data_IF_775415259819
#
_entry.id   IF_775415259819
#
_cell.length_a   1.000
_cell.length_b   1.000
_cell.length_c   1.000
_cell.angle_alpha   90.00
_cell.angle_beta   90.00
_cell.angle_gamma   90.00
#
_symmetry.space_group_name_H-M   'P 1'
#
loop_
_entity.id
_entity.type
_entity.pdbx_description
1 polymer ?
#
# COMPACT_ATOMS: atom_id res chain seq x y z
N UNK A 1 15.48 -13.53 9.84
CA UNK A 1 13.66 -13.63 9.71
C UNK A 1 13.27 -12.02 10.05
N UNK A 2 12.42 -11.85 9.50
CA UNK A 2 11.48 -11.24 9.54
C UNK A 2 10.69 -10.44 10.79
N UNK A 3 10.94 -9.94 11.48
CA UNK A 3 10.38 -8.97 12.86
C UNK A 3 8.74 -9.04 12.52
N UNK A 4 8.35 -8.56 12.41
CA UNK A 4 6.90 -7.81 12.01
C UNK A 4 6.65 -6.73 13.01
N UNK A 5 5.63 -5.94 13.20
CA UNK A 5 5.13 -4.94 14.06
C UNK A 5 4.79 -5.76 15.06
N UNK A 6 5.24 -5.12 16.68
CA UNK A 6 5.25 -5.70 17.82
C UNK A 6 3.81 -4.96 18.77
N UNK A 7 2.96 -4.91 19.50
CA UNK A 7 2.05 -4.43 19.97
C UNK A 7 3.01 -3.92 21.60
N UNK A 8 3.69 -3.19 21.90
CA UNK A 8 4.47 -2.76 23.08
C UNK A 8 3.42 -1.83 23.82
N UNK A 9 3.05 -2.35 25.31
CA UNK A 9 2.50 -1.12 26.23
C UNK A 9 3.38 0.12 26.91
N UNK A 10 2.68 1.07 27.00
CA UNK A 10 3.41 2.51 27.59
C UNK A 10 4.02 2.07 28.89
N UNK A 11 3.75 1.01 29.80
CA UNK A 11 4.47 0.42 30.96
C UNK A 11 5.77 -0.33 30.45
N UNK A 12 5.53 -1.34 29.94
CA UNK A 12 6.92 -1.84 29.39
C UNK A 12 7.84 -0.91 28.29
N UNK A 13 7.10 -0.20 27.71
CA UNK A 13 7.94 1.04 27.00
C UNK A 13 8.91 1.64 27.74
N UNK A 14 8.70 2.50 29.39
CA UNK A 14 9.38 2.73 29.59
C UNK A 14 10.44 1.91 30.70
N UNK A 15 9.70 0.21 30.86
CA UNK A 15 10.89 -0.46 31.63
C UNK A 15 12.07 -1.22 29.78
N UNK A 16 12.17 -0.64 28.66
CA UNK A 16 12.56 -1.05 28.30
C UNK A 16 14.05 -0.27 28.11
N UNK A 17 15.39 -0.84 28.46
CA UNK A 17 16.80 -0.66 28.41
C UNK A 17 16.76 -0.55 27.26
N UNK A 18 16.69 1.34 26.55
CA UNK A 18 17.41 1.77 25.40
C UNK A 18 18.18 0.88 24.60
N UNK A 19 17.76 0.13 23.58
CA UNK A 19 18.48 -1.07 22.51
C UNK A 19 19.07 0.10 21.59
N UNK A 20 20.21 -0.23 21.00
CA UNK A 20 20.71 0.95 20.63
C UNK A 20 20.31 0.34 18.97
N UNK A 21 19.40 -0.16 18.73
CA UNK A 21 18.85 -0.14 17.32
C UNK A 21 17.73 0.84 16.95
N UNK A 22 18.05 1.61 15.95
CA UNK A 22 17.04 2.38 15.62
C UNK A 22 15.51 1.73 15.81
N UNK A 23 14.55 2.32 15.96
CA UNK A 23 13.16 2.03 15.67
C UNK A 23 12.31 2.90 15.56
N UNK A 24 11.18 2.22 14.96
CA UNK A 24 9.79 3.38 14.78
C UNK A 24 8.68 2.84 15.32
N UNK A 25 8.19 4.09 16.50
CA UNK A 25 6.65 4.05 17.65
C UNK A 25 5.84 4.63 17.12
N UNK A 26 4.74 4.16 16.46
CA UNK A 26 4.00 4.67 16.78
C UNK A 26 2.28 4.26 17.21
N UNK A 27 0.98 5.32 17.38
CA UNK A 27 -0.13 4.87 17.97
C UNK A 27 -0.62 3.60 17.03
N UNK A 28 -1.23 3.01 18.14
CA UNK A 28 -1.95 1.42 17.66
C UNK A 28 -2.97 2.17 17.17
N UNK A 29 -3.91 1.79 15.85
CA UNK A 29 -5.18 2.22 15.68
C UNK A 29 -5.48 0.62 14.92
N UNK A 30 -6.67 0.31 15.80
CA UNK A 30 -7.67 -0.49 16.04
C UNK A 30 -8.47 -0.57 14.19
N UNK A 31 -8.10 -1.46 13.66
CA UNK A 31 -8.33 -0.98 11.70
C UNK A 31 -9.47 -1.82 11.68
N UNK A 32 -10.20 -1.62 10.55
CA UNK A 32 -11.33 -1.95 9.88
C UNK A 32 -10.69 -2.73 8.89
N UNK A 33 -10.15 -1.89 8.07
CA UNK A 33 -9.13 -2.65 6.68
C UNK A 33 -8.09 -1.16 6.23
N UNK A 34 -7.04 -2.03 5.80
CA UNK A 34 -6.47 -1.29 5.48
C UNK A 34 -6.75 -0.52 3.73
N UNK A 35 -5.46 -0.35 3.48
CA UNK A 35 -5.93 0.87 2.19
C UNK A 35 -4.66 0.98 1.28
N UNK A 36 -4.35 0.36 0.35
CA UNK A 36 -3.05 0.34 -0.76
C UNK A 36 -3.68 1.37 -2.10
N UNK A 37 -2.61 2.19 -2.16
CA UNK A 37 -2.89 2.75 -3.65
C UNK A 37 -1.78 3.04 -4.14
N UNK A 38 -1.61 2.73 -5.06
CA UNK A 38 -0.49 2.79 -6.02
C UNK A 38 -0.90 4.14 -6.99
N UNK A 39 0.44 5.13 -7.03
CA UNK A 39 -0.01 6.04 -7.89
C UNK A 39 0.79 6.93 -8.27
N UNK A 40 0.86 6.93 -9.66
CA UNK A 40 1.38 7.26 -11.08
C UNK A 40 1.07 8.90 -11.36
N UNK A 41 1.65 9.65 -11.61
CA UNK A 41 1.55 11.02 -12.36
C UNK A 41 0.24 11.55 -12.29
N UNK A 42 -0.35 10.74 -13.42
CA UNK A 42 -1.98 11.05 -13.64
C UNK A 42 -2.70 9.67 -13.52
N UNK A 43 -2.49 8.88 -12.99
CA UNK A 43 -3.24 7.42 -13.05
C UNK A 43 -3.10 6.75 -11.22
N UNK A 44 -4.22 6.09 -11.23
CA UNK A 44 -3.55 5.24 -9.80
C UNK A 44 -4.58 3.78 -10.09
N UNK A 45 -3.95 3.10 -9.46
CA UNK A 45 -4.98 1.71 -8.92
C UNK A 45 -4.65 1.54 -7.30
N UNK A 46 -5.72 1.33 -6.67
CA UNK A 46 -6.31 0.95 -5.25
C UNK A 46 -6.63 -0.42 -5.06
N UNK A 47 -6.62 -0.81 -3.85
CA UNK A 47 -7.41 -1.61 -3.36
C UNK A 47 -7.60 -1.37 -1.54
N UNK A 48 -8.64 -1.78 -1.10
CA UNK A 48 -8.46 -2.46 0.46
C UNK A 48 -8.71 -4.09 0.57
N UNK A 49 -7.75 -3.99 1.88
CA UNK A 49 -7.09 -5.35 2.67
C UNK A 49 -8.12 -5.50 4.02
N UNK A 50 -9.07 -6.69 3.63
CA UNK A 50 -9.79 -6.67 5.34
C UNK A 50 -9.59 -8.11 5.84
N UNK A 51 -9.50 -8.15 6.92
CA UNK A 51 -9.84 -9.76 7.08
C UNK A 51 -10.57 -10.25 7.40
N UNK A 52 -10.63 -11.71 6.87
CA UNK A 52 -11.67 -12.47 6.49
C UNK A 52 -12.84 -13.02 7.56
N UNK A 53 -11.83 -12.84 9.04
CA UNK A 53 -12.40 -13.38 10.47
C UNK A 53 -11.50 -12.46 11.53
N UNK A 54 -12.78 -12.11 12.44
CA UNK A 54 -12.19 -10.17 13.17
C UNK A 54 -11.05 -10.62 13.91
N UNK A 55 -10.04 -11.45 14.43
CA UNK A 55 -8.63 -11.46 14.78
C UNK A 55 -7.67 -11.81 14.03
N UNK A 56 -6.78 -10.48 13.40
CA UNK A 56 -5.42 -10.98 12.57
C UNK A 56 -4.08 -9.60 13.48
N UNK A 57 -3.59 -10.22 13.50
CA UNK A 57 -2.54 -9.74 13.73
C UNK A 57 -2.10 -8.09 12.84
N UNK A 58 -1.07 -7.48 13.24
CA UNK A 58 -1.07 -6.11 12.23
C UNK A 58 -0.59 -5.62 11.26
N UNK A 59 -0.11 -6.50 10.30
CA UNK A 59 0.76 -6.89 9.03
C UNK A 59 -0.24 -7.88 8.39
N UNK A 60 -1.39 -7.36 7.08
CA UNK A 60 -1.74 -8.31 6.36
C UNK A 60 -0.95 -9.70 5.26
N UNK A 61 0.64 -8.71 4.92
CA UNK A 61 1.70 -9.48 4.34
C UNK A 61 2.07 -11.05 5.26
N UNK A 62 1.54 -10.95 6.39
CA UNK A 62 2.46 -12.21 6.83
C UNK A 62 0.72 -13.02 7.39
N UNK A 63 -0.39 -12.77 6.86
CA UNK A 63 -1.70 -13.53 6.76
C UNK A 63 -2.05 -14.78 5.79
N UNK A 64 -2.09 -15.97 5.99
CA UNK A 64 -2.81 -16.74 5.39
C UNK A 64 -3.20 -16.26 3.87
N UNK A 65 -3.46 -17.00 3.09
CA UNK A 65 -4.38 -15.86 1.77
C UNK A 65 -6.13 -15.95 1.85
N UNK A 66 -6.30 -17.09 2.60
CA UNK A 66 -7.91 -17.69 2.92
C UNK A 66 -8.13 -16.49 3.87
N UNK A 67 -7.59 -16.32 4.75
CA UNK A 67 -8.02 -15.40 5.83
C UNK A 67 -8.02 -13.75 5.36
N UNK A 68 -7.48 -12.87 4.56
CA UNK A 68 -8.00 -11.80 3.56
C UNK A 68 -8.71 -11.60 2.28
N UNK A 69 -9.69 -10.53 2.72
CA UNK A 69 -9.74 -10.17 1.05
C UNK A 69 -9.65 -9.25 0.92
N UNK A 70 -9.13 -8.90 -0.30
CA UNK A 70 -8.91 -7.94 -1.64
C UNK A 70 -9.82 -7.61 -2.45
N UNK A 71 -10.51 -6.24 -2.48
CA UNK A 71 -11.71 -5.86 -3.28
C UNK A 71 -10.80 -4.18 -3.49
N UNK A 72 -11.66 -3.87 -4.81
CA UNK A 72 -11.35 -2.24 -5.18
C UNK A 72 -11.94 -1.81 -4.14
N UNK A 73 -11.27 -0.34 -3.93
CA UNK A 73 -10.96 0.84 -3.45
C UNK A 73 -11.39 1.93 -4.33
N UNK A 74 -12.46 2.93 -3.82
CA UNK A 74 -12.79 4.10 -4.98
C UNK A 74 -12.05 4.85 -3.84
N UNK A 75 -10.93 5.71 -4.08
CA UNK A 75 -10.71 6.62 -3.51
C UNK A 75 -10.87 8.44 -3.75
N UNK A 76 -11.36 9.33 -2.70
CA UNK A 76 -12.18 10.70 -3.31
C UNK A 76 -10.99 11.25 -3.56
N UNK A 77 -11.54 11.96 -4.67
CA UNK A 77 -10.65 13.17 -5.33
C UNK A 77 -9.72 13.92 -4.67
N UNK A 78 -9.66 14.53 -3.28
CA UNK A 78 -9.57 14.66 -1.96
C UNK A 78 -8.02 14.16 -1.92
N UNK A 79 -8.44 13.06 -1.57
CA UNK A 79 -7.24 11.91 -1.23
C UNK A 79 -6.16 11.79 -2.22
N UNK A 80 -6.46 11.47 -3.28
CA UNK A 80 -6.05 11.67 -5.01
C UNK A 80 -5.07 12.59 -4.60
N UNK A 81 -6.11 13.69 -4.64
CA UNK A 81 -5.02 15.40 -4.86
C UNK A 81 -4.31 15.10 -3.74
N UNK A 82 -4.11 15.58 -2.19
CA UNK A 82 -3.27 15.12 -1.19
C UNK A 82 -1.92 13.89 -1.38
N UNK A 83 -2.36 13.13 -1.97
CA UNK A 83 -1.37 12.26 -2.30
C UNK A 83 -0.29 12.52 -3.15
N UNK A 84 -0.69 13.18 -4.51
CA UNK A 84 0.05 13.62 -5.62
C UNK A 84 1.18 15.14 -4.94
N UNK A 85 0.07 16.02 -3.98
CA UNK A 85 0.79 16.97 -3.02
C UNK A 85 2.06 16.05 -2.33
N UNK A 86 1.88 14.97 -1.93
CA UNK A 86 3.00 14.55 -1.33
C UNK A 86 3.87 14.10 -2.19
N UNK A 87 3.56 13.34 -3.02
CA UNK A 87 5.03 12.91 -3.83
C UNK A 87 5.63 14.14 -3.92
N UNK A 88 5.18 15.32 -4.65
CA UNK A 88 5.38 16.52 -5.40
C UNK A 88 6.63 16.95 -4.24
N UNK A 89 6.32 16.89 -3.10
CA UNK A 89 6.83 17.66 -1.88
C UNK A 89 8.03 16.68 -1.83
N UNK A 90 8.18 15.31 -2.11
CA UNK A 90 9.20 14.63 -1.76
C UNK A 90 9.58 14.10 -3.15
N UNK A 91 9.54 15.27 -4.23
CA UNK A 91 10.15 14.86 -5.18
C UNK A 91 9.86 13.68 -6.36
N UNK A 92 8.90 12.87 -6.11
CA UNK A 92 8.55 11.21 -6.13
C UNK A 92 7.73 11.68 -7.30
N UNK A 93 7.36 11.17 -8.44
CA UNK A 93 6.56 10.61 -9.18
C UNK A 93 5.72 9.53 -9.71
N UNK A 94 6.36 9.14 -8.72
CA UNK A 94 5.18 7.26 -8.28
C UNK A 94 5.66 6.97 -6.44
N UNK A 95 4.34 6.31 -6.22
CA UNK A 95 4.75 6.02 -4.36
C UNK A 95 3.56 5.33 -4.42
N UNK A 96 3.75 4.01 -3.40
CA UNK A 96 2.37 3.32 -3.09
C UNK A 96 2.43 3.62 -1.88
N UNK A 97 1.00 4.11 -1.73
CA UNK A 97 0.43 4.80 -0.38
C UNK A 97 -0.16 3.55 0.44
N UNK A 98 0.24 3.52 1.98
CA UNK A 98 -0.20 2.17 3.02
C UNK A 98 -1.21 3.69 3.79
N UNK A 99 -2.12 3.21 3.95
CA UNK A 99 -3.39 3.72 5.18
C UNK A 99 -3.72 2.81 6.03
N UNK A 100 -4.53 2.97 7.02
CA UNK A 100 -5.38 2.51 7.82
C UNK A 100 -6.92 3.01 8.28
N UNK A 101 -7.64 2.02 7.39
CA UNK A 101 -9.15 2.36 7.73
C UNK A 101 -9.53 2.62 9.55
N UNK A 102 -9.47 3.29 10.49
CA UNK A 102 -9.96 2.89 11.99
C UNK A 102 -11.09 2.69 12.20
N UNK A 103 -11.35 1.89 13.23
CA UNK A 103 -12.80 1.30 13.67
C UNK A 103 -13.86 3.10 13.97
N UNK A 104 -13.01 4.13 14.27
CA UNK A 104 -13.73 4.95 14.22
C UNK A 104 -14.01 5.87 12.89
N UNK A 105 -13.96 5.55 11.44
CA UNK A 105 -14.02 5.53 10.60
C UNK A 105 -13.41 6.91 9.93
N UNK A 106 -11.87 7.46 10.28
CA UNK A 106 -11.05 7.52 10.61
C UNK A 106 -10.17 7.05 9.06
N UNK A 107 -9.49 7.69 8.06
CA UNK A 107 -7.94 7.19 7.40
C UNK A 107 -6.27 7.68 8.17
N UNK A 108 -6.13 6.81 8.40
CA UNK A 108 -4.41 7.26 8.82
C UNK A 108 -4.04 6.78 7.92
N UNK A 109 -3.02 8.16 7.82
CA UNK A 109 -2.04 7.50 6.59
C UNK A 109 -0.88 6.92 7.72
N UNK A 110 -0.34 5.73 6.77
CA UNK A 110 0.94 4.92 7.74
C UNK A 110 2.27 5.41 7.07
N UNK A 111 2.69 5.34 5.31
CA UNK A 111 3.47 5.11 5.15
C UNK A 111 3.79 5.52 3.59
N UNK A 112 4.22 5.87 2.67
CA UNK A 112 4.34 5.89 1.35
C UNK A 112 5.35 5.17 0.86
N UNK A 113 5.79 4.36 0.31
CA UNK A 113 6.88 3.41 -0.44
C UNK A 113 6.97 3.93 -2.11
N UNK A 114 7.99 4.58 -2.43
CA UNK A 114 8.65 4.88 -4.13
C UNK A 114 8.66 3.25 -4.79
N UNK A 115 8.93 1.98 -4.18
CA UNK A 115 9.80 1.04 -4.30
C UNK A 115 8.10 0.06 -4.15
N UNK A 116 7.13 0.04 -3.54
CA UNK A 116 6.35 -0.99 -3.18
C UNK A 116 5.65 -1.85 -3.62
N UNK A 117 5.74 -3.04 -2.76
CA UNK A 117 5.31 -3.61 -3.95
C UNK A 117 3.35 -3.85 -4.79
N UNK A 118 3.18 -3.52 -5.69
CA UNK A 118 1.81 -3.18 -5.82
C UNK A 118 1.17 -4.04 -7.24
N UNK A 119 2.01 -4.67 -8.17
CA UNK A 119 1.48 -5.49 -8.79
C UNK A 119 0.49 -6.30 -8.95
N UNK A 120 0.35 -6.78 -7.87
CA UNK A 120 -0.44 -7.80 -7.08
C UNK A 120 -1.36 -7.50 -7.56
N UNK A 121 -1.99 -6.11 -7.83
CA UNK A 121 -2.83 -5.95 -7.79
C UNK A 121 -4.37 -5.89 -9.16
N UNK A 122 -2.97 -6.50 -10.11
CA UNK A 122 -3.64 -6.79 -11.67
C UNK A 122 -3.80 -8.41 -11.25
N UNK A 123 -3.63 -8.95 -10.66
CA UNK A 123 -4.17 -10.60 -9.97
C UNK A 123 -5.22 -10.61 -9.47
N UNK A 124 -5.67 -9.25 -8.91
CA UNK A 124 -6.94 -9.09 -8.39
C UNK A 124 -8.26 -8.68 -9.37
N UNK A 125 -7.62 -7.27 -10.08
CA UNK A 125 -8.49 -6.73 -10.65
C UNK A 125 -7.38 -6.60 -12.00
N UNK A 126 -7.70 -7.29 -13.26
CA UNK A 126 -7.35 -7.68 -14.46
C UNK A 126 -7.58 -5.94 -15.13
N UNK A 127 -8.66 -5.63 -15.16
CA UNK A 127 -9.31 -4.49 -15.32
C UNK A 127 -8.14 -2.99 -14.88
N UNK A 128 -7.33 -2.81 -14.15
CA UNK A 128 -6.45 -1.85 -13.45
C UNK A 128 -5.27 -1.64 -14.26
N UNK A 129 -5.07 -2.44 -15.11
CA UNK A 129 -4.08 -2.64 -16.01
C UNK A 129 -2.41 -1.95 -15.65
N UNK A 130 -2.22 -2.72 -14.31
CA UNK A 130 -1.35 -1.73 -13.23
C UNK A 130 -0.07 -1.95 -14.01
N UNK A 131 0.09 -3.01 -14.60
CA UNK A 131 1.53 -3.61 -15.84
C UNK A 131 1.30 -2.34 -16.56
N UNK A 132 0.56 -2.31 -17.41
CA UNK A 132 0.94 -1.05 -18.60
C UNK A 132 1.02 -0.05 -18.09
N UNK A 133 0.23 0.39 -17.02
CA UNK A 133 0.23 1.52 -16.18
C UNK A 133 1.63 2.10 -15.77
N UNK A 134 2.41 1.09 -15.25
CA UNK A 134 3.88 1.13 -14.86
C UNK A 134 4.98 1.50 -15.94
N UNK A 135 4.37 0.52 -17.32
CA UNK A 135 5.43 0.47 -18.37
C UNK A 135 4.89 1.91 -18.86
N UNK A 136 3.71 2.65 -19.11
CA UNK A 136 3.57 3.70 -19.36
C UNK A 136 4.37 4.86 -18.92
N UNK A 137 4.35 5.08 -17.85
CA UNK A 137 4.64 5.92 -16.41
C UNK A 137 6.41 5.58 -16.71
N UNK A 138 6.91 4.77 -16.85
CA UNK A 138 8.32 4.19 -17.18
C UNK A 138 8.84 5.14 -18.06
N UNK A 139 8.47 4.89 -19.34
CA UNK A 139 8.54 5.16 -20.96
C UNK A 139 8.11 6.51 -21.16
N UNK A 140 7.05 7.03 -20.49
CA UNK A 140 6.45 8.46 -20.67
C UNK A 140 8.18 9.45 -20.90
N UNK A 141 8.19 9.98 -22.01
CA UNK A 141 9.20 10.41 -22.58
C UNK A 141 9.99 9.72 -24.00
N UNK A 142 9.43 8.94 -24.55
CA UNK A 142 9.74 7.99 -25.58
C UNK A 142 8.41 7.63 -25.55
N UNK A 143 7.91 7.86 -27.24
CA UNK A 143 6.68 7.10 -27.63
C UNK A 143 6.17 5.89 -27.40
N UNK A 144 5.57 5.24 -26.40
CA UNK A 144 5.30 4.12 -26.47
C UNK A 144 4.13 3.24 -27.29
N UNK A 145 4.52 2.41 -28.21
CA UNK A 145 3.63 1.51 -29.09
C UNK A 145 2.62 1.27 -27.71
N UNK A 146 1.02 1.48 -27.88
CA UNK A 146 -0.40 0.88 -27.54
C UNK A 146 -0.18 -0.41 -27.69
N UNK A 147 0.52 -1.34 -28.07
CA UNK A 147 0.67 -2.60 -28.55
C UNK A 147 1.38 -3.86 -27.85
N UNK A 148 1.82 -2.79 -26.66
CA UNK A 148 2.80 -3.87 -25.74
C UNK A 148 1.58 -4.70 -25.07
N UNK A 149 1.22 -6.21 -25.78
CA UNK A 149 1.03 -7.19 -25.42
C UNK A 149 1.47 -7.67 -23.43
N UNK A 150 0.75 -7.75 -22.66
CA UNK A 150 1.09 -8.46 -21.52
C UNK A 150 1.40 -9.87 -21.10
N UNK A 151 1.02 -10.51 -22.56
CA UNK A 151 0.83 -11.59 -22.67
C UNK A 151 2.37 -12.85 -22.92
N UNK A 152 3.51 -11.10 -22.94
CA UNK A 152 4.70 -12.05 -23.50
C UNK A 152 5.52 -12.32 -22.44
N UNK A 153 4.94 -11.67 -21.49
CA UNK A 153 5.70 -11.69 -20.02
C UNK A 153 5.43 -12.41 -19.03
N UNK A 154 4.44 -13.25 -19.32
CA UNK A 154 3.96 -14.66 -18.15
C UNK A 154 4.69 -15.97 -18.94
N UNK A 155 5.76 -15.79 -18.06
CA UNK A 155 6.67 -17.61 -18.22
C UNK A 155 5.94 -18.28 -17.68
N UNK A 156 5.74 -19.28 -18.40
CA UNK A 156 4.75 -20.61 -17.41
C UNK A 156 5.95 -21.07 -16.91
#
# INVERSE_FOLDING_TARGET
SFVGPTLIKRQELLELTIVSLPGIFQNFIEKKYEVRIALWEDDYASCKISPNSGAYGFDWRIWPKEEFCVELFLPTDNLIFLCRKMLKSLNLNFGVFDFIMGKDNNLYFLEVNPAGSYLFLELYFPECKVFQKTINFLLNGNNVDENVSVDKFYVE
#
